data_IF_995148259841
#
_entry.id   IF_995148259841
#
_cell.length_a   1.000
_cell.length_b   1.000
_cell.length_c   1.000
_cell.angle_alpha   90.00
_cell.angle_beta   90.00
_cell.angle_gamma   90.00
#
_symmetry.space_group_name_H-M   'P 1'
#
loop_
_entity.id
_entity.type
_entity.pdbx_description
1 polymer ?
#
# COMPACT_ATOMS: atom_id res chain seq x y z
N UNK A 1 3.66 -53.35 18.07
CA UNK A 1 4.45 -52.91 16.91
C UNK A 1 4.07 -51.07 17.19
N UNK A 2 5.29 -50.75 17.76
CA UNK A 2 5.30 -48.92 18.02
C UNK A 2 5.78 -48.28 17.10
N UNK A 3 5.03 -47.26 15.98
CA UNK A 3 5.72 -46.45 15.38
C UNK A 3 6.04 -45.39 15.93
N UNK A 4 7.33 -45.05 16.12
CA UNK A 4 7.98 -43.61 16.83
C UNK A 4 7.76 -42.90 15.80
N UNK A 5 6.71 -41.73 15.78
CA UNK A 5 6.75 -40.35 15.92
C UNK A 5 7.69 -39.62 16.02
N UNK A 6 8.38 -39.27 14.85
CA UNK A 6 9.48 -38.28 14.72
C UNK A 6 8.80 -37.14 14.29
N UNK A 7 8.63 -36.27 15.27
CA UNK A 7 8.66 -34.63 14.71
C UNK A 7 9.52 -33.89 14.15
N UNK A 8 9.72 -33.84 12.78
CA UNK A 8 10.75 -33.68 12.10
C UNK A 8 10.43 -32.05 12.03
N UNK A 9 10.32 -31.28 12.95
CA UNK A 9 10.52 -29.56 13.07
C UNK A 9 11.44 -29.08 12.03
N UNK A 10 11.47 -28.69 10.71
CA UNK A 10 12.54 -28.52 9.76
C UNK A 10 12.21 -27.12 9.90
N UNK A 11 12.48 -26.80 10.49
CA UNK A 11 13.27 -24.68 10.52
C UNK A 11 13.90 -24.93 9.52
N UNK A 12 13.66 -25.08 8.55
CA UNK A 12 14.54 -25.15 7.07
C UNK A 12 15.51 -23.41 6.91
N UNK A 13 16.42 -23.71 7.32
CA UNK A 13 17.65 -22.20 7.13
C UNK A 13 17.34 -21.21 5.71
N UNK A 14 16.47 -20.26 6.22
CA UNK A 14 16.19 -19.27 4.88
C UNK A 14 17.28 -19.03 4.21
N UNK A 15 17.58 -19.93 2.89
CA UNK A 15 18.26 -19.62 2.12
C UNK A 15 17.59 -18.40 1.17
N UNK A 16 18.26 -17.24 1.42
CA UNK A 16 17.54 -15.96 0.98
C UNK A 16 18.15 -15.63 -0.42
N UNK A 17 17.91 -17.01 -1.29
CA UNK A 17 17.99 -17.10 -2.82
C UNK A 17 17.36 -15.24 -3.09
N UNK A 18 17.91 -14.44 -3.87
CA UNK A 18 17.26 -13.42 -4.24
C UNK A 18 16.57 -13.50 -5.20
N UNK A 19 15.30 -13.97 -4.85
CA UNK A 19 13.96 -13.85 -5.93
C UNK A 19 13.64 -12.71 -6.38
N UNK A 20 13.97 -12.83 -7.70
CA UNK A 20 13.27 -11.95 -8.90
C UNK A 20 11.39 -11.38 -8.29
N UNK A 21 11.43 -10.42 -7.44
CA UNK A 21 9.67 -10.48 -6.96
C UNK A 21 9.00 -10.49 -8.06
N UNK A 22 8.31 -11.13 -8.54
CA UNK A 22 6.90 -10.84 -8.58
C UNK A 22 6.24 -10.20 -7.81
N UNK A 23 5.88 -8.81 -8.71
CA UNK A 23 5.27 -7.80 -7.34
C UNK A 23 3.79 -8.03 -7.33
N UNK A 24 3.89 -7.99 -5.87
CA UNK A 24 2.68 -8.26 -5.44
C UNK A 24 1.32 -7.04 -6.21
N UNK A 25 0.46 -7.99 -6.07
CA UNK A 25 -0.85 -6.97 -7.08
C UNK A 25 -1.40 -7.27 -5.51
N UNK A 26 -1.28 -6.26 -4.81
CA UNK A 26 -1.75 -5.62 -3.45
C UNK A 26 -3.38 -5.66 -3.89
N UNK A 27 -3.75 -6.39 -2.73
CA UNK A 27 -5.46 -6.58 -2.69
C UNK A 27 -5.80 -4.73 -2.05
N UNK A 28 -6.80 -4.63 -2.46
CA UNK A 28 -6.61 -3.04 -2.35
C UNK A 28 -6.93 -2.82 -0.57
N UNK A 29 -6.47 -1.41 -0.09
CA UNK A 29 -5.94 -1.50 1.36
C UNK A 29 -6.83 -1.54 2.08
N UNK A 30 -7.74 -0.84 1.85
CA UNK A 30 -9.31 -0.88 2.65
C UNK A 30 -10.64 -1.24 1.98
N UNK A 31 -11.83 -2.46 2.12
CA UNK A 31 -12.56 -2.12 1.44
C UNK A 31 -13.56 -0.26 1.72
N UNK A 32 -14.09 0.29 0.76
CA UNK A 32 -14.32 1.56 0.63
C UNK A 32 -15.00 1.66 2.04
N UNK A 33 -15.60 1.93 2.78
CA UNK A 33 -17.10 1.77 3.73
C UNK A 33 -17.53 2.83 2.75
N UNK A 34 -19.08 3.33 2.53
CA UNK A 34 -19.70 4.18 2.16
C UNK A 34 -19.98 4.96 3.24
N UNK A 35 -19.70 6.18 3.22
CA UNK A 35 -19.67 7.15 4.10
C UNK A 35 -21.57 7.19 4.94
N UNK A 36 -21.75 6.88 6.05
CA UNK A 36 -22.45 7.24 6.70
C UNK A 36 -22.06 9.08 6.81
N UNK A 37 -23.16 9.79 6.47
CA UNK A 37 -23.09 10.89 6.30
C UNK A 37 -22.42 12.00 7.59
N UNK A 38 -22.83 11.29 8.78
CA UNK A 38 -21.83 11.93 9.99
C UNK A 38 -20.51 11.60 10.18
N UNK A 39 -20.03 10.45 9.75
CA UNK A 39 -18.70 10.24 10.59
C UNK A 39 -17.62 10.51 9.40
N UNK A 40 -17.73 10.85 7.87
CA UNK A 40 -16.51 10.90 7.23
C UNK A 40 -16.24 12.11 6.57
N UNK A 41 -14.41 12.59 6.82
CA UNK A 41 -14.38 13.66 6.33
C UNK A 41 -14.45 14.06 5.37
N UNK A 42 -15.60 14.75 4.07
CA UNK A 42 -15.34 15.07 2.94
C UNK A 42 -14.23 15.15 2.63
N UNK A 43 -14.00 15.41 1.45
CA UNK A 43 -12.34 15.95 0.78
C UNK A 43 -11.53 15.22 0.59
N UNK A 44 -10.17 15.62 0.37
CA UNK A 44 -8.87 15.07 0.29
C UNK A 44 -8.43 14.78 2.19
N UNK A 45 -7.95 13.51 2.44
CA UNK A 45 -7.49 12.99 3.58
C UNK A 45 -6.60 12.34 3.55
N UNK A 46 -4.99 12.85 3.33
CA UNK A 46 -3.42 12.32 3.09
C UNK A 46 -3.53 11.81 4.33
N UNK A 47 -2.38 11.08 4.07
CA UNK A 47 -1.62 10.10 5.27
C UNK A 47 0.08 9.87 4.29
N UNK A 48 0.84 9.71 5.72
CA UNK A 48 2.59 9.55 5.13
C UNK A 48 2.60 8.71 6.63
N UNK A 49 3.77 7.83 6.05
CA UNK A 49 4.26 7.00 7.41
C UNK A 49 5.59 6.69 7.16
N UNK A 50 6.45 6.25 8.16
CA UNK A 50 7.54 5.82 7.77
C UNK A 50 7.62 4.76 7.83
N UNK A 51 8.00 3.36 7.83
CA UNK A 51 8.67 2.24 8.27
C UNK A 51 9.93 2.01 8.47
N UNK A 52 10.26 1.17 10.04
CA UNK A 52 11.84 0.54 9.98
C UNK A 52 11.74 -1.09 10.19
N UNK A 53 12.07 -1.65 9.49
CA UNK A 53 12.12 -3.03 10.16
C UNK A 53 13.92 -3.42 10.93
N UNK A 54 13.94 -4.00 11.71
CA UNK A 54 15.08 -4.92 12.38
C UNK A 54 15.30 -6.06 12.79
N UNK A 55 15.82 -7.16 12.57
CA UNK A 55 16.10 -8.37 12.64
C UNK A 55 17.47 -8.54 12.87
N UNK A 56 18.31 -9.54 14.27
CA UNK A 56 19.36 -9.45 14.27
C UNK A 56 19.01 -11.42 15.08
N UNK A 57 19.74 -12.23 14.37
CA UNK A 57 20.01 -13.15 14.69
C UNK A 57 21.19 -13.82 14.88
N UNK A 58 21.79 -14.46 16.48
CA UNK A 58 23.28 -14.72 16.72
C UNK A 58 22.96 -16.18 17.19
N UNK A 59 23.93 -16.74 16.09
CA UNK A 59 24.52 -18.51 16.49
C UNK A 59 25.51 -19.00 16.82
N UNK A 60 25.37 -19.60 17.99
CA UNK A 60 26.89 -19.54 18.73
C UNK A 60 26.94 -21.24 19.23
N UNK A 61 26.97 -22.54 17.83
CA UNK A 61 27.20 -23.90 18.51
C UNK A 61 25.86 -24.66 18.65
N UNK A 62 24.94 -23.88 17.82
CA UNK A 62 23.16 -24.28 16.91
C UNK A 62 23.53 -25.80 16.54
N UNK A 63 23.33 -26.94 16.56
CA UNK A 63 23.11 -27.68 15.73
C UNK A 63 22.48 -27.51 14.56
N UNK A 64 22.59 -27.82 13.25
CA UNK A 64 22.07 -27.69 11.98
C UNK A 64 22.01 -25.97 11.61
N UNK A 65 23.10 -25.08 12.20
CA UNK A 65 23.22 -23.94 11.89
C UNK A 65 24.46 -23.75 11.73
N UNK A 66 24.74 -22.36 11.44
CA UNK A 66 26.38 -21.78 10.85
C UNK A 66 26.06 -20.60 12.01
N UNK A 67 27.35 -20.91 12.57
CA UNK A 67 27.71 -19.63 13.98
C UNK A 67 28.29 -18.52 13.39
N UNK A 68 27.67 -17.40 14.15
CA UNK A 68 27.76 -15.89 13.61
C UNK A 68 26.18 -15.38 13.51
N UNK A 69 26.50 -14.53 13.28
CA UNK A 69 25.28 -13.49 13.24
C UNK A 69 24.80 -13.12 12.25
N UNK A 70 23.56 -12.97 12.00
CA UNK A 70 22.87 -12.86 10.80
C UNK A 70 21.83 -11.09 10.94
N UNK A 71 21.95 -10.26 10.29
CA UNK A 71 21.30 -8.84 10.21
C UNK A 71 20.18 -9.03 9.72
N UNK A 72 18.77 -8.34 9.55
CA UNK A 72 18.05 -7.55 8.58
C UNK A 72 17.78 -6.02 8.50
N UNK A 73 17.95 -5.59 7.84
CA UNK A 73 17.76 -4.17 8.24
C UNK A 73 16.76 -3.45 6.94
N UNK A 74 15.73 -3.03 7.00
CA UNK A 74 14.77 -2.26 6.29
C UNK A 74 14.07 -0.98 6.85
N UNK A 75 13.67 -0.22 5.55
CA UNK A 75 13.06 1.09 5.60
C UNK A 75 12.13 0.85 4.82
N UNK A 76 10.81 1.68 4.91
CA UNK A 76 9.85 1.91 4.15
C UNK A 76 9.08 2.93 4.29
N UNK A 77 8.32 3.53 3.09
CA UNK A 77 7.49 4.27 2.90
C UNK A 77 6.06 4.06 2.71
N UNK A 78 5.29 4.57 3.09
CA UNK A 78 3.87 4.52 3.16
C UNK A 78 3.23 5.63 2.72
N UNK A 79 2.40 5.77 2.08
CA UNK A 79 2.07 7.28 1.73
C UNK A 79 0.58 7.30 0.68
N UNK A 80 0.18 8.44 0.96
CA UNK A 80 -1.66 8.21 -0.01
C UNK A 80 -2.14 9.02 -0.06
N UNK A 81 -3.22 9.41 -0.43
CA UNK A 81 -4.81 10.58 -0.03
C UNK A 81 -6.07 9.50 -0.24
N UNK A 82 -6.97 9.78 0.54
CA UNK A 82 -8.29 9.59 0.16
C UNK A 82 -8.96 10.85 -0.48
N UNK A 83 -9.69 10.57 -1.49
CA UNK A 83 -10.84 12.06 -1.86
C UNK A 83 -12.18 11.36 -1.82
N UNK A 84 -13.08 12.01 -0.69
CA UNK A 84 -14.51 11.45 -0.32
C UNK A 84 -15.64 12.53 -0.37
N UNK A 85 -16.09 12.09 -1.48
CA UNK A 85 -17.49 12.98 -1.66
C UNK A 85 -18.43 12.04 -2.26
N UNK A 86 -19.49 12.29 -1.45
CA UNK A 86 -21.23 11.51 -1.46
C UNK A 86 -20.65 10.12 -2.30
N UNK A 87 -21.10 9.71 -3.04
CA UNK A 87 -21.27 9.16 -4.61
C UNK A 87 -19.80 8.33 -4.81
N UNK A 88 -18.52 9.49 -4.26
CA UNK A 88 -17.36 9.51 -5.08
C UNK A 88 -16.22 9.06 -4.17
N UNK A 89 -15.75 7.94 -4.44
CA UNK A 89 -14.39 7.48 -3.65
C UNK A 89 -13.08 7.34 -4.36
N UNK A 90 -11.93 7.79 -4.39
CA UNK A 90 -10.67 7.81 -4.95
C UNK A 90 -10.01 7.67 -4.21
N UNK A 91 -8.75 5.98 -3.72
CA UNK A 91 -8.20 5.93 -3.06
C UNK A 91 -6.96 6.24 -3.76
N UNK A 92 -5.57 6.74 -3.19
CA UNK A 92 -3.92 6.98 -3.84
C UNK A 92 -3.45 6.67 -2.68
N UNK A 93 -2.46 5.35 -3.21
CA UNK A 93 -1.68 4.97 -2.33
C UNK A 93 -0.35 4.56 -2.89
N UNK A 94 0.61 4.89 -2.32
CA UNK A 94 2.12 4.72 -2.51
C UNK A 94 2.77 3.82 -1.41
N UNK A 95 3.51 3.02 -1.53
CA UNK A 95 3.68 2.04 -1.29
C UNK A 95 5.70 1.73 -1.70
N UNK A 96 6.62 1.77 -0.62
CA UNK A 96 7.88 1.54 -0.78
C UNK A 96 8.45 0.73 0.08
N UNK A 97 9.28 -0.68 -0.09
CA UNK A 97 9.92 -1.19 1.06
C UNK A 97 11.72 -1.57 0.51
N UNK A 98 12.43 -1.19 0.97
CA UNK A 98 13.63 -1.40 1.00
C UNK A 98 14.35 -2.34 2.32
N UNK A 99 15.04 -3.93 2.16
CA UNK A 99 15.49 -4.28 3.08
C UNK A 99 17.03 -5.36 2.54
N UNK A 100 17.66 -4.94 3.71
CA UNK A 100 19.30 -6.06 3.33
C UNK A 100 19.35 -6.73 3.92
N UNK A 101 19.85 -7.93 3.89
CA UNK A 101 20.14 -9.06 4.98
C UNK A 101 21.75 -8.92 4.64
N UNK A 102 22.35 -9.47 6.05
CA UNK A 102 23.44 -10.16 6.24
C UNK A 102 23.70 -11.52 7.21
N UNK A 103 24.41 -12.60 6.11
CA UNK A 103 24.15 -13.91 6.92
C UNK A 103 25.78 -13.95 7.28
N UNK A 104 26.30 -15.06 8.27
CA UNK A 104 27.48 -15.46 8.15
C UNK A 104 27.88 -15.77 7.21
N UNK A 105 27.67 -16.61 6.29
CA UNK A 105 28.45 -16.88 4.85
C UNK A 105 28.54 -15.64 4.08
N UNK A 106 27.81 -14.34 4.15
CA UNK A 106 28.10 -13.73 3.11
C UNK A 106 27.97 -12.67 3.68
N UNK A 107 29.35 -12.28 3.79
CA UNK A 107 30.00 -10.80 4.87
C UNK A 107 29.65 -9.68 4.22
N UNK A 108 28.56 -9.59 3.31
CA UNK A 108 28.20 -7.64 2.87
C UNK A 108 26.75 -7.79 3.25
N UNK A 109 26.39 -6.58 3.09
CA UNK A 109 24.79 -6.64 2.67
C UNK A 109 24.20 -7.12 1.36
N UNK A 110 22.97 -7.71 1.33
CA UNK A 110 22.66 -8.10 0.19
C UNK A 110 20.99 -7.37 0.23
N UNK A 111 20.57 -7.32 -1.09
CA UNK A 111 19.21 -6.62 -1.09
C UNK A 111 18.35 -8.46 -0.52
N UNK A 112 17.70 -8.03 0.26
CA UNK A 112 16.54 -8.83 0.65
C UNK A 112 14.53 -8.60 0.41
N UNK A 113 14.46 -7.48 0.24
CA UNK A 113 13.10 -7.16 -0.09
C UNK A 113 13.56 -5.82 -1.05
N UNK A 114 12.66 -5.32 -2.14
CA UNK A 114 12.75 -4.36 -2.94
C UNK A 114 11.40 -4.08 -3.47
N UNK A 115 10.72 -3.06 -2.98
CA UNK A 115 9.34 -3.18 -4.35
C UNK A 115 8.82 -1.60 -4.11
N UNK A 116 8.50 -0.97 -4.84
CA UNK A 116 7.41 -0.05 -4.92
C UNK A 116 6.31 0.09 -5.74
N UNK A 117 5.54 0.56 -4.91
CA UNK A 117 4.10 0.47 -6.00
C UNK A 117 3.06 1.89 -5.51
N UNK A 118 2.84 2.40 -6.83
CA UNK A 118 1.27 3.29 -7.24
C UNK A 118 0.42 2.76 -7.45
N UNK A 119 -0.87 2.72 -6.71
CA UNK A 119 -1.93 2.65 -7.03
C UNK A 119 -2.71 3.68 -7.06
N UNK A 120 -3.92 3.59 -7.68
CA UNK A 120 -5.07 4.58 -7.96
C UNK A 120 -6.38 3.95 -7.75
N UNK A 121 -7.35 3.87 -7.22
CA UNK A 121 -8.47 3.12 -7.02
C UNK A 121 -9.74 3.86 -6.98
N UNK A 122 -10.48 4.33 -8.20
CA UNK A 122 -11.96 4.82 -7.88
C UNK A 122 -12.96 4.20 -8.09
N UNK A 123 -14.02 4.83 -7.12
CA UNK A 123 -15.13 4.05 -7.17
C UNK A 123 -16.36 4.97 -7.28
N UNK A 124 -17.46 4.36 -7.88
CA UNK A 124 -18.69 5.20 -7.79
C UNK A 124 -19.70 4.03 -7.27
N UNK A 125 -20.44 4.67 -5.73
CA UNK A 125 -21.64 4.05 -5.76
C UNK A 125 -22.74 4.18 -6.65
N UNK A 126 -23.38 3.28 -6.76
CA UNK A 126 -24.68 3.27 -6.92
C UNK A 126 -25.87 2.96 -6.22
N UNK A 127 -25.14 2.15 -4.63
CA UNK A 127 -25.78 2.11 -3.96
C UNK A 127 -24.92 1.77 -2.51
N UNK A 128 -25.03 1.54 -1.31
CA UNK A 128 -24.10 1.68 -0.18
C UNK A 128 -23.75 0.64 -0.50
N UNK A 129 -23.72 -0.58 -0.60
CA UNK A 129 -23.24 -1.79 -0.74
C UNK A 129 -22.61 -2.21 -2.36
N UNK A 130 -22.81 -1.82 -3.49
CA UNK A 130 -22.60 -1.56 -4.99
C UNK A 130 -22.39 -0.45 -5.22
N UNK A 131 -21.06 -0.77 -6.66
CA UNK A 131 -21.11 0.17 -7.60
C UNK A 131 -20.30 -0.09 -8.70
N UNK A 132 -19.78 0.71 -9.59
CA UNK A 132 -18.21 0.89 -10.35
C UNK A 132 -17.13 1.24 -9.90
N UNK A 133 -15.78 0.86 -10.18
CA UNK A 133 -14.73 0.76 -10.21
C UNK A 133 -14.06 0.74 -10.93
N UNK A 134 -12.87 1.85 -10.90
CA UNK A 134 -11.65 1.79 -12.19
C UNK A 134 -10.48 1.31 -10.94
N UNK A 135 -9.46 1.09 -11.67
CA UNK A 135 -8.22 0.85 -11.16
C UNK A 135 -6.68 0.99 -12.13
N UNK A 136 -5.57 1.60 -11.54
CA UNK A 136 -4.83 1.62 -12.16
C UNK A 136 -3.99 1.49 -11.17
N UNK A 137 -2.48 0.30 -11.09
CA UNK A 137 -1.61 0.00 -10.65
C UNK A 137 0.02 0.30 -11.32
N UNK A 138 0.85 0.33 -10.74
CA UNK A 138 2.23 0.56 -11.43
C UNK A 138 2.74 -0.23 -9.97
N UNK A 139 3.78 -0.94 -10.17
CA UNK A 139 5.07 -1.59 -9.71
C UNK A 139 6.25 -2.23 -9.92
N UNK A 140 7.21 -1.54 -9.29
CA UNK A 140 8.53 -2.16 -9.67
C UNK A 140 9.32 -2.43 -8.65
N UNK A 141 10.68 -2.80 -8.83
CA UNK A 141 11.60 -2.66 -7.82
C UNK A 141 12.77 -0.91 -8.30
N UNK A 142 13.48 -1.30 -7.11
CA UNK A 142 14.33 0.22 -6.92
C UNK A 142 15.58 -0.18 -7.77
N UNK A 143 16.08 -1.12 -7.54
CA UNK A 143 17.35 -1.04 -7.28
C UNK A 143 17.72 -2.37 -8.40
N UNK A 144 18.97 -2.83 -8.70
CA UNK A 144 19.37 -3.64 -9.20
C UNK A 144 19.07 -5.08 -8.33
N UNK A 145 18.81 -6.11 -8.98
CA UNK A 145 19.05 -7.28 -8.70
C UNK A 145 20.03 -8.29 -9.04
N UNK A 146 21.49 -8.92 -7.80
CA UNK A 146 22.20 -9.85 -7.71
C UNK A 146 21.88 -11.24 -7.05
N UNK A 147 21.88 -12.09 -7.61
CA UNK A 147 22.94 -13.63 -7.11
C UNK A 147 23.73 -13.60 -6.45
N UNK A 148 23.94 -13.32 -5.01
CA UNK A 148 25.41 -13.72 -4.48
C UNK A 148 25.25 -15.04 -3.66
N UNK A 149 26.45 -15.47 -3.95
CA UNK A 149 26.86 -16.67 -2.87
C UNK A 149 28.80 -16.72 -2.36
N UNK A 150 28.20 -17.49 -1.37
CA UNK A 150 29.35 -17.38 -0.53
C UNK A 150 30.51 -18.52 -1.11
N UNK A 151 30.02 -19.42 -1.54
CA UNK A 151 31.14 -19.99 -2.35
C UNK A 151 30.93 -19.61 -3.97
N UNK A 152 32.30 -19.96 -5.20
CA UNK A 152 32.19 -20.08 -6.04
C UNK A 152 30.81 -21.02 -6.67
N UNK A 153 30.19 -20.25 -7.80
CA UNK A 153 29.01 -21.09 -8.65
C UNK A 153 29.31 -20.49 -9.63
N UNK A 154 28.76 -21.36 -10.85
CA UNK A 154 28.60 -21.40 -11.98
C UNK A 154 26.69 -21.28 -12.22
N UNK A 155 26.93 -20.32 -13.07
CA UNK A 155 25.16 -19.76 -13.35
C UNK A 155 24.69 -20.23 -14.83
N UNK A 156 23.89 -20.89 -14.96
CA UNK A 156 23.63 -21.24 -16.73
C UNK A 156 21.78 -20.70 -16.78
N UNK A 157 21.59 -19.89 -18.04
CA UNK A 157 20.27 -19.55 -18.52
C UNK A 157 19.61 -21.16 -18.98
N UNK A 158 18.84 -21.68 -18.09
CA UNK A 158 18.23 -22.69 -18.42
C UNK A 158 16.82 -22.85 -19.21
N UNK A 159 16.33 -21.23 -19.73
CA UNK A 159 15.45 -21.07 -20.63
C UNK A 159 14.70 -21.68 -21.65
N UNK A 160 16.21 -21.94 -22.60
CA UNK A 160 16.11 -23.05 -23.41
C UNK A 160 16.19 -23.99 -23.68
N UNK A 161 15.85 -24.79 -24.69
CA UNK A 161 16.23 -26.53 -24.74
C UNK A 161 17.59 -26.56 -24.45
N UNK A 162 18.46 -25.95 -24.64
CA UNK A 162 20.09 -26.26 -24.38
C UNK A 162 20.47 -25.08 -23.56
N UNK A 163 21.08 -25.59 -22.21
CA UNK A 163 21.23 -24.10 -21.06
C UNK A 163 22.56 -23.25 -21.73
N UNK A 164 22.44 -22.05 -21.38
CA UNK A 164 23.95 -21.47 -21.80
C UNK A 164 24.62 -20.97 -20.74
N UNK A 165 25.78 -21.03 -20.59
CA UNK A 165 26.80 -20.51 -19.92
C UNK A 165 26.87 -19.16 -19.29
N UNK A 166 26.22 -18.42 -18.13
CA UNK A 166 26.35 -17.01 -17.75
C UNK A 166 27.24 -16.48 -17.23
N UNK A 167 27.90 -16.97 -15.94
CA UNK A 167 28.71 -16.75 -15.46
C UNK A 167 29.39 -18.38 -14.51
N UNK A 168 31.01 -18.28 -14.78
CA UNK A 168 31.11 -19.60 -14.11
C UNK A 168 32.67 -18.99 -13.42
N UNK A 169 32.56 -20.19 -12.39
CA UNK A 169 33.18 -20.06 -10.71
C UNK A 169 32.71 -18.82 -10.26
N UNK A 170 32.21 -17.90 -10.32
CA UNK A 170 31.77 -16.61 -9.51
C UNK A 170 31.35 -16.30 -8.42
N UNK A 171 31.25 -15.73 -7.62
CA UNK A 171 30.29 -15.21 -6.64
C UNK A 171 29.21 -14.77 -6.57
N UNK A 172 28.69 -14.16 -7.56
CA UNK A 172 28.01 -12.83 -8.29
C UNK A 172 27.52 -13.25 -9.87
N UNK A 173 26.01 -13.23 -9.67
CA UNK A 173 25.54 -13.27 -11.00
C UNK A 173 23.97 -11.96 -11.00
N UNK A 174 24.33 -11.23 -12.08
CA UNK A 174 23.19 -10.08 -12.21
C UNK A 174 21.83 -10.88 -12.50
N UNK A 175 20.60 -10.65 -11.99
CA UNK A 175 19.42 -11.05 -12.02
C UNK A 175 18.61 -9.87 -13.15
N UNK A 176 18.64 -8.74 -12.46
CA UNK A 176 17.95 -7.82 -12.83
C UNK A 176 18.57 -6.10 -12.89
N UNK A 177 17.92 -5.18 -13.81
CA UNK A 177 18.16 -3.85 -14.12
C UNK A 177 17.59 -3.17 -12.71
N UNK A 178 17.55 -2.22 -12.40
CA UNK A 178 16.92 -1.11 -11.37
C UNK A 178 15.46 -0.92 -12.64
N UNK A 179 14.41 -0.48 -11.58
CA UNK A 179 13.40 -0.68 -12.03
C UNK A 179 12.58 -1.66 -12.68
N UNK A 180 13.29 -2.72 -13.19
CA UNK A 180 12.67 -4.04 -13.63
C UNK A 180 12.03 -5.18 -12.58
N UNK A 181 11.37 -5.97 -12.75
CA UNK A 181 10.30 -6.11 -13.97
C UNK A 181 9.59 -4.64 -13.52
N UNK A 182 8.70 -3.94 -14.26
CA UNK A 182 7.74 -2.79 -14.54
C UNK A 182 6.48 -3.57 -14.60
N UNK A 183 5.50 -3.50 -13.40
CA UNK A 183 4.33 -4.08 -13.73
C UNK A 183 3.14 -2.59 -14.28
N UNK A 184 2.85 -2.73 -15.08
CA UNK A 184 1.26 -1.77 -15.18
C UNK A 184 0.11 -2.67 -15.27
N UNK A 185 -0.84 -2.37 -14.41
CA UNK A 185 -2.15 -3.05 -14.62
C UNK A 185 -3.33 -2.49 -14.19
N UNK A 186 -4.59 -2.38 -14.84
CA UNK A 186 -5.17 -1.71 -15.19
C UNK A 186 -6.54 -2.32 -15.02
N UNK A 187 -7.93 -2.33 -14.25
CA UNK A 187 -9.50 -3.11 -14.23
C UNK A 187 -9.87 -1.57 -14.15
N UNK A 188 -11.34 -2.01 -14.57
CA UNK A 188 -12.90 -1.67 -14.55
C UNK A 188 -13.97 -2.20 -14.57
N UNK A 189 -15.11 -2.24 -13.68
CA UNK A 189 -16.01 -3.14 -13.51
C UNK A 189 -17.11 -3.06 -12.65
N UNK A 190 -17.75 -3.64 -12.01
CA UNK A 190 -18.80 -3.42 -10.95
C UNK A 190 -17.99 -4.27 -9.33
N UNK A 191 -18.15 -3.51 -8.53
CA UNK A 191 -17.98 -4.04 -7.33
C UNK A 191 -19.37 -4.35 -6.43
N UNK A 192 -19.41 -4.91 -5.22
CA UNK A 192 -20.44 -5.61 -4.48
C UNK A 192 -19.31 -5.70 -2.98
N UNK A 193 -19.99 -5.24 -1.84
CA UNK A 193 -19.69 -4.98 -0.57
C UNK A 193 -20.33 -5.46 0.28
N UNK A 194 -20.78 -6.67 0.49
CA UNK A 194 -21.41 -7.67 1.22
C UNK A 194 -21.88 -7.12 2.74
N UNK A 195 -20.53 -7.36 3.48
CA UNK A 195 -20.37 -6.92 4.41
C UNK A 195 -19.18 -5.65 5.11
N UNK A 196 -19.57 -4.50 5.87
CA UNK A 196 -18.85 -3.91 6.29
C UNK A 196 -19.39 -3.71 8.21
N UNK A 197 -18.22 -4.69 8.69
CA UNK A 197 -18.36 -4.59 10.36
C UNK A 197 -16.82 -3.88 10.64
N UNK A 198 -16.58 -3.35 11.66
CA UNK A 198 -15.13 -3.50 11.97
C UNK A 198 -14.30 -4.69 12.22
N UNK A 199 -15.22 -6.03 12.62
CA UNK A 199 -14.14 -7.23 12.51
C UNK A 199 -13.89 -7.79 10.97
N UNK A 200 -14.95 -7.63 10.22
CA UNK A 200 -15.10 -8.11 8.78
C UNK A 200 -15.49 -7.32 7.85
N UNK A 201 -14.36 -6.54 6.98
CA UNK A 201 -15.31 -5.96 5.56
C UNK A 201 -14.62 -6.81 4.77
N UNK A 202 -15.97 -7.31 3.71
CA UNK A 202 -15.57 -8.15 2.36
C UNK A 202 -16.02 -7.07 1.21
N UNK A 203 -15.25 -7.49 0.24
CA UNK A 203 -15.27 -6.59 -0.90
C UNK A 203 -14.84 -8.15 -2.12
N UNK A 204 -15.56 -7.64 -3.08
CA UNK A 204 -16.14 -8.50 -4.38
C UNK A 204 -15.82 -7.58 -5.54
N UNK A 205 -15.13 -7.76 -6.26
CA UNK A 205 -15.00 -7.46 -7.78
C UNK A 205 -14.89 -7.95 -9.00
N UNK A 206 -15.56 -7.69 -10.31
CA UNK A 206 -15.43 -8.20 -11.45
C UNK A 206 -15.75 -7.44 -12.34
N UNK A 207 -14.86 -7.30 -13.19
CA UNK A 207 -14.34 -6.46 -14.49
C UNK A 207 -13.62 -7.43 -15.61
N UNK A 208 -12.92 -6.11 -16.20
CA UNK A 208 -12.38 -6.40 -17.38
C UNK A 208 -11.07 -5.66 -16.69
N UNK A 209 -9.36 -6.82 -17.22
CA UNK A 209 -8.55 -6.15 -16.07
C UNK A 209 -7.70 -6.34 -17.53
N UNK A 210 -6.42 -5.41 -17.60
CA UNK A 210 -5.35 -5.64 -18.36
C UNK A 210 -4.16 -5.70 -17.33
N UNK A 211 -3.49 -6.21 -17.97
CA UNK A 211 -1.66 -6.41 -16.87
C UNK A 211 -0.62 -6.28 -18.25
N UNK A 212 0.24 -5.75 -18.42
CA UNK A 212 1.32 -5.41 -18.82
C UNK A 212 2.65 -5.77 -17.67
N UNK A 213 3.61 -6.34 -18.18
CA UNK A 213 4.80 -6.56 -17.16
C UNK A 213 6.09 -6.73 -18.06
N UNK A 214 6.70 -5.53 -18.02
CA UNK A 214 7.92 -5.57 -19.05
C UNK A 214 9.24 -6.61 -17.93
N UNK A 215 9.26 -7.52 -18.06
CA UNK A 215 10.50 -8.44 -17.60
C UNK A 215 11.80 -8.75 -18.65
N UNK A 216 12.18 -8.34 -19.64
CA UNK A 216 13.00 -8.75 -20.30
C UNK A 216 14.56 -8.20 -19.60
N UNK A 217 15.01 -9.32 -20.02
CA UNK A 217 16.44 -9.49 -18.87
C UNK A 217 16.52 -9.48 -17.66
N UNK A 218 15.51 -10.05 -17.48
CA UNK A 218 15.02 -10.37 -15.79
C UNK A 218 15.33 -11.60 -15.48
N UNK A 219 16.07 -12.58 -14.82
CA UNK A 219 16.41 -13.73 -14.38
C UNK A 219 15.63 -14.11 -13.07
N UNK A 220 15.54 -15.23 -13.11
CA UNK A 220 15.13 -15.88 -11.36
C UNK A 220 15.48 -17.28 -11.57
N UNK A 221 15.98 -17.46 -10.24
CA UNK A 221 16.31 -18.71 -9.98
C UNK A 221 14.82 -20.09 -10.13
N UNK A 222 15.91 -21.34 -10.78
CA UNK A 222 15.31 -22.63 -11.32
C UNK A 222 15.98 -23.76 -10.60
N UNK A 223 16.89 -23.50 -9.42
CA UNK A 223 18.23 -24.24 -9.08
C UNK A 223 17.76 -25.78 -9.41
N UNK A 224 18.12 -26.61 -9.95
CA UNK A 224 17.94 -28.18 -9.67
C UNK A 224 18.94 -28.66 -8.37
N UNK A 225 18.18 -29.02 -7.54
CA UNK A 225 19.27 -29.42 -6.64
C UNK A 225 20.00 -30.99 -7.25
N UNK A 226 19.96 -31.37 -7.70
CA UNK A 226 20.66 -32.57 -8.53
C UNK A 226 21.96 -32.20 -9.64
N UNK A 227 21.70 -31.15 -9.70
CA UNK A 227 22.82 -30.55 -10.58
C UNK A 227 24.05 -29.01 -9.53
N UNK A 228 25.34 -29.99 -9.17
CA UNK A 228 26.18 -29.57 -8.15
C UNK A 228 26.73 -28.37 -8.59
N UNK A 229 26.90 -27.48 -7.59
CA UNK A 229 27.76 -26.09 -8.35
C UNK A 229 27.16 -25.35 -9.59
N UNK A 230 26.31 -25.77 -9.92
CA UNK A 230 25.43 -25.03 -11.26
C UNK A 230 24.38 -24.66 -10.67
N UNK A 231 23.77 -23.53 -11.06
CA UNK A 231 22.64 -22.89 -10.77
C UNK A 231 21.94 -22.38 -11.99
N UNK A 232 20.65 -23.07 -11.99
CA UNK A 232 19.98 -22.69 -13.19
C UNK A 232 19.13 -21.55 -13.22
N UNK A 233 18.83 -20.48 -14.52
CA UNK A 233 18.26 -19.35 -13.84
C UNK A 233 17.12 -19.55 -15.15
N UNK A 234 16.07 -18.79 -15.32
CA UNK A 234 15.06 -18.80 -16.24
C UNK A 234 14.81 -17.41 -16.28
N UNK A 235 15.43 -17.10 -17.71
CA UNK A 235 14.70 -15.52 -18.74
C UNK A 235 13.38 -15.34 -18.04
N UNK A 236 12.81 -14.20 -17.35
CA UNK A 236 11.25 -14.06 -17.96
C UNK A 236 10.26 -13.47 -19.01
N UNK A 237 9.76 -13.78 -19.25
CA UNK A 237 8.74 -12.92 -20.94
C UNK A 237 8.20 -11.90 -20.30
N UNK A 238 8.65 -10.53 -21.33
CA UNK A 238 7.65 -10.01 -21.31
C UNK A 238 6.03 -10.34 -21.67
N UNK A 239 5.19 -9.70 -20.64
CA UNK A 239 3.69 -10.49 -20.59
C UNK A 239 2.69 -9.18 -21.22
N UNK A 240 1.87 -9.50 -21.81
CA UNK A 240 0.59 -8.36 -22.11
C UNK A 240 -0.48 -9.11 -22.32
N UNK A 241 -1.75 -8.94 -21.25
CA UNK A 241 -2.79 -9.67 -21.34
C UNK A 241 -4.01 -8.97 -21.11
N UNK A 242 -4.98 -9.19 -21.54
CA UNK A 242 -6.31 -8.33 -21.23
C UNK A 242 -7.02 -9.33 -21.32
N UNK A 243 -8.19 -9.24 -19.90
CA UNK A 243 -8.85 -10.62 -19.83
C UNK A 243 -10.26 -10.17 -18.46
N UNK A 244 -10.64 -10.77 -18.31
CA UNK A 244 -11.78 -10.86 -17.18
C UNK A 244 -11.29 -11.00 -16.07
N UNK A 245 -10.94 -9.93 -14.95
CA UNK A 245 -10.38 -9.81 -13.75
C UNK A 245 -11.69 -10.25 -12.42
N UNK A 246 -11.13 -11.05 -11.75
CA UNK A 246 -12.10 -11.37 -10.35
C UNK A 246 -11.04 -11.13 -9.55
N UNK A 247 -11.87 -10.32 -8.32
CA UNK A 247 -11.31 -10.56 -6.94
C UNK A 247 -11.98 -10.28 -6.25
N UNK A 248 -11.45 -11.01 -4.60
CA UNK A 248 -12.47 -11.35 -3.44
C UNK A 248 -11.29 -10.80 -2.36
N UNK A 249 -11.31 -9.75 -1.46
CA UNK A 249 -11.08 -9.26 -0.62
C UNK A 249 -11.54 -9.47 1.09
N UNK A 250 -11.00 -9.58 1.87
CA UNK A 250 -11.62 -9.55 3.53
C UNK A 250 -10.16 -8.14 4.09
N UNK A 251 -11.07 -7.89 4.77
CA UNK A 251 -10.54 -7.06 5.98
C UNK A 251 -10.72 -6.47 7.24
N UNK A 252 -9.95 -6.90 8.37
CA UNK A 252 -11.17 -6.90 9.42
C UNK A 252 -10.28 -6.50 10.88
N UNK A 253 -10.50 -6.06 11.90
CA UNK A 253 -9.65 -5.66 13.40
C UNK A 253 -10.65 -6.09 14.66
N UNK A 254 -9.35 -7.01 15.44
CA UNK A 254 -9.89 -7.72 16.49
C UNK A 254 -9.21 -7.45 17.66
N UNK A 255 -10.02 -7.51 18.44
CA UNK A 255 -9.17 -7.35 20.01
C UNK A 255 -9.20 -5.50 19.85
N UNK A 256 -9.96 -4.76 19.73
CA UNK A 256 -10.21 -3.42 19.46
C UNK A 256 -9.12 -2.78 18.91
N UNK A 257 -8.62 -3.49 17.99
CA UNK A 257 -7.34 -2.94 16.93
C UNK A 257 -6.25 -3.22 17.09
N UNK A 258 -5.53 -4.29 17.97
CA UNK A 258 -4.45 -5.11 18.52
C UNK A 258 -4.07 -5.63 17.13
N UNK A 259 -5.43 -6.40 16.42
CA UNK A 259 -5.24 -7.53 15.82
C UNK A 259 -5.94 -6.83 14.13
N UNK A 260 -4.80 -7.01 13.21
CA UNK A 260 -6.05 -6.77 11.91
C UNK A 260 -5.02 -7.40 10.75
N UNK A 261 -5.94 -7.81 10.19
CA UNK A 261 -5.92 -8.74 9.01
C UNK A 261 -6.44 -8.02 7.78
N UNK A 262 -5.89 -8.68 6.71
CA UNK A 262 -6.13 -8.66 5.21
C UNK A 262 -5.61 -9.44 4.77
N UNK A 263 -6.88 -10.08 3.51
CA UNK A 263 -6.39 -11.22 2.83
C UNK A 263 -7.13 -10.69 1.29
N UNK A 264 -6.78 -11.27 0.18
CA UNK A 264 -7.13 -11.29 -1.38
C UNK A 264 -7.09 -11.89 -1.63
N UNK A 265 -7.64 -12.64 -2.95
CA UNK A 265 -7.40 -13.24 -3.67
C UNK A 265 -7.96 -12.60 -5.48
N UNK A 266 -7.19 -12.26 -6.15
CA UNK A 266 -6.94 -11.61 -8.04
C UNK A 266 -7.20 -13.44 -8.58
N UNK A 267 -8.10 -13.49 -9.63
CA UNK A 267 -7.81 -13.81 -10.91
C UNK A 267 -7.96 -13.38 -12.29
N UNK A 268 -7.42 -13.13 -12.88
CA UNK A 268 -7.00 -12.76 -14.37
C UNK A 268 -7.43 -13.95 -15.71
N UNK A 269 -8.41 -14.02 -16.12
CA UNK A 269 -8.41 -14.98 -17.18
C UNK A 269 -8.44 -14.18 -18.13
N UNK A 270 -6.87 -14.57 -19.17
CA UNK A 270 -7.04 -13.37 -20.06
C UNK A 270 -7.90 -13.85 -21.76
N UNK A 271 -8.04 -13.41 -21.93
CA UNK A 271 -8.29 -13.50 -24.06
C UNK A 271 -8.08 -13.15 -24.70
N UNK A 272 -6.71 -11.94 -24.63
CA UNK A 272 -5.98 -11.45 -25.53
C UNK A 272 -4.92 -11.18 -24.16
N UNK A 273 -3.73 -11.88 -25.53
CA UNK A 273 -2.60 -12.33 -24.49
C UNK A 273 -1.09 -12.35 -25.87
N UNK A 274 -0.02 -11.92 -25.30
CA UNK A 274 1.17 -11.98 -26.24
C UNK A 274 2.31 -13.21 -26.31
N UNK A 275 1.08 -14.64 -25.91
CA UNK A 275 1.80 -15.78 -25.47
C UNK A 275 2.99 -16.61 -26.79
N UNK A 276 3.98 -16.41 -26.87
CA UNK A 276 4.77 -16.88 -27.73
C UNK A 276 4.63 -18.32 -27.98
N UNK A 277 3.81 -19.45 -27.05
CA UNK A 277 3.62 -20.61 -27.03
C UNK A 277 2.05 -20.92 -27.53
N UNK A 278 1.68 -19.96 -27.75
CA UNK A 278 -0.08 -19.98 -28.04
C UNK A 278 -0.87 -21.20 -26.88
N UNK A 279 -0.35 -20.81 -25.95
CA UNK A 279 -1.11 -21.62 -24.75
C UNK A 279 -2.57 -21.27 -24.36
N UNK A 280 -3.82 -22.15 -24.10
CA UNK A 280 -4.86 -21.59 -23.70
C UNK A 280 -4.85 -20.83 -22.76
N UNK A 281 -5.82 -19.93 -22.84
CA UNK A 281 -6.61 -19.16 -21.80
C UNK A 281 -6.79 -19.62 -20.17
N UNK A 282 -7.11 -20.62 -20.27
CA UNK A 282 -7.36 -21.82 -19.15
C UNK A 282 -5.77 -21.61 -18.29
N UNK A 283 -4.91 -21.97 -19.69
CA UNK A 283 -3.47 -22.38 -19.08
C UNK A 283 -2.75 -21.16 -18.79
N UNK A 284 -3.13 -19.98 -19.12
CA UNK A 284 -2.67 -18.80 -18.58
C UNK A 284 -3.85 -18.18 -17.88
N UNK A 285 -3.97 -18.46 -17.13
CA UNK A 285 -4.47 -17.96 -16.18
C UNK A 285 -3.67 -17.66 -14.67
N UNK A 286 -3.61 -16.25 -14.22
CA UNK A 286 -3.07 -15.56 -13.22
C UNK A 286 -3.69 -16.06 -12.20
N UNK A 287 -3.22 -16.01 -10.98
CA UNK A 287 -3.70 -16.53 -9.51
C UNK A 287 -2.94 -15.61 -8.60
N UNK A 288 -3.74 -14.52 -7.97
CA UNK A 288 -2.98 -13.95 -7.08
C UNK A 288 -3.78 -14.11 -5.79
N UNK A 289 -2.66 -14.58 -4.59
CA UNK A 289 -3.13 -14.46 -3.29
C UNK A 289 -2.50 -13.77 -2.08
N UNK A 290 -3.08 -12.87 -1.96
CA UNK A 290 -2.04 -12.11 -0.46
C UNK A 290 -3.21 -12.02 0.64
N UNK A 291 -2.18 -12.23 1.78
CA UNK A 291 -2.39 -12.30 3.18
C UNK A 291 -1.33 -11.84 3.94
N UNK A 292 -2.21 -10.64 5.10
CA UNK A 292 -1.41 -9.98 5.62
C UNK A 292 -2.07 -10.01 7.29
N UNK A 293 -1.23 -9.79 8.36
CA UNK A 293 -1.28 -10.36 9.83
C UNK A 293 -0.78 -9.53 10.56
N UNK A 294 -1.13 -8.47 10.85
CA UNK A 294 -0.57 -7.27 12.10
C UNK A 294 -0.84 -7.20 13.32
N UNK A 295 0.00 -7.82 14.48
CA UNK A 295 -0.54 -7.41 15.73
C UNK A 295 0.20 -6.35 15.91
N UNK A 296 -0.40 -5.37 16.69
CA UNK A 296 0.18 -4.02 17.32
C UNK A 296 0.39 -4.14 18.60
N UNK A 297 1.71 -4.14 19.29
CA UNK A 297 2.29 -4.17 20.82
C UNK A 297 1.97 -2.80 21.39
N UNK A 298 2.59 -1.93 20.41
CA UNK A 298 2.42 -0.62 20.90
C UNK A 298 2.41 0.76 19.60
N UNK A 299 2.31 1.78 19.73
CA UNK A 299 1.44 2.59 19.01
C UNK A 299 2.73 2.50 17.76
N UNK A 300 3.85 2.34 18.28
CA UNK A 300 4.73 2.49 17.20
C UNK A 300 5.77 1.07 17.04
N UNK A 301 4.82 0.39 17.50
CA UNK A 301 5.76 -1.51 17.32
C UNK A 301 4.96 -2.30 17.17
N UNK A 302 5.07 -2.92 15.77
CA UNK A 302 4.01 -4.04 15.82
C UNK A 302 4.91 -4.98 14.96
N UNK A 303 4.40 -6.27 15.03
CA UNK A 303 4.72 -7.62 14.34
C UNK A 303 3.71 -7.83 12.92
N UNK A 304 4.45 -8.20 12.16
CA UNK A 304 3.56 -8.36 10.69
C UNK A 304 3.97 -9.65 10.15
N UNK A 305 3.20 -10.58 9.58
CA UNK A 305 3.32 -11.85 8.98
C UNK A 305 2.16 -11.47 7.37
N UNK A 306 3.00 -11.53 6.70
CA UNK A 306 2.03 -11.37 5.04
C UNK A 306 2.56 -12.91 4.29
N UNK A 307 2.01 -13.25 3.58
CA UNK A 307 1.90 -14.47 2.68
C UNK A 307 1.14 -14.09 1.93
N UNK A 308 1.98 -14.09 0.91
CA UNK A 308 1.62 -13.96 -1.28
C UNK A 308 1.92 -15.47 -1.78
N UNK A 309 1.06 -15.77 -2.40
CA UNK A 309 1.02 -16.81 -3.57
C UNK A 309 0.79 -16.28 -4.98
N UNK A 310 1.60 -16.34 -5.94
CA UNK A 310 1.62 -16.47 -7.41
C UNK A 310 1.18 -17.20 -8.32
N UNK A 311 0.75 -17.39 -8.59
CA UNK A 311 0.76 -18.19 -10.06
C UNK A 311 0.91 -17.32 -11.27
N UNK A 312 1.47 -17.66 -11.92
CA UNK A 312 1.72 -16.35 -13.28
C UNK A 312 2.20 -17.04 -14.54
N UNK A 313 1.52 -18.27 -15.20
CA UNK A 313 2.47 -18.59 -16.33
C UNK A 313 2.61 -18.25 -16.88
N UNK A 314 2.04 -16.68 -17.92
CA UNK A 314 2.90 -16.31 -18.97
C UNK A 314 4.72 -15.43 -18.91
N UNK A 315 5.09 -15.46 -17.54
CA UNK A 315 5.75 -14.59 -16.72
C UNK A 315 6.93 -16.20 -17.41
N UNK A 316 6.65 -17.21 -17.01
CA UNK A 316 7.40 -18.11 -17.39
C UNK A 316 7.25 -18.46 -18.98
N UNK A 317 8.68 -19.49 -19.21
CA UNK A 317 8.85 -20.03 -20.31
C UNK A 317 7.43 -21.48 -20.42
N UNK A 318 7.34 -21.67 -21.31
CA UNK A 318 6.31 -23.24 -21.33
C UNK A 318 6.86 -24.17 -20.94
N UNK A 319 6.33 -24.87 -19.95
CA UNK A 319 6.67 -26.04 -19.69
C UNK A 319 7.24 -25.79 -17.61
N UNK A 320 7.50 -24.88 -17.83
CA UNK A 320 8.72 -24.38 -16.56
C UNK A 320 7.75 -23.31 -15.86
N UNK A 321 6.18 -23.70 -15.67
CA UNK A 321 5.77 -23.12 -14.72
C UNK A 321 5.62 -22.99 -13.86
N UNK A 322 6.01 -21.94 -12.67
CA UNK A 322 6.35 -22.02 -11.20
C UNK A 322 5.09 -20.81 -10.56
N UNK A 323 4.77 -21.97 -9.22
CA UNK A 323 4.11 -20.93 -7.82
C UNK A 323 5.08 -20.44 -6.96
N UNK A 324 5.06 -19.29 -7.04
CA UNK A 324 5.83 -17.95 -6.07
C UNK A 324 5.25 -17.64 -5.06
N UNK A 325 6.03 -18.29 -3.95
CA UNK A 325 5.40 -18.22 -2.57
C UNK A 325 6.51 -17.21 -1.81
N UNK A 326 6.30 -16.89 -1.42
CA UNK A 326 6.99 -15.64 -0.11
C UNK A 326 6.13 -15.06 1.10
N UNK A 327 6.93 -15.77 1.84
CA UNK A 327 6.40 -15.46 3.56
C UNK A 327 7.04 -14.68 4.19
N UNK A 328 6.86 -13.88 4.85
CA UNK A 328 7.95 -12.42 5.39
C UNK A 328 7.20 -12.55 6.91
N UNK A 329 8.29 -12.44 8.13
CA UNK A 329 7.55 -12.10 9.20
C UNK A 329 8.58 -10.78 9.74
N UNK A 330 8.10 -10.15 10.70
CA UNK A 330 8.88 -8.65 10.64
C UNK A 330 8.28 -8.06 11.81
N UNK A 331 9.43 -7.88 12.81
CA UNK A 331 9.10 -6.47 13.64
C UNK A 331 8.95 -5.02 12.82
N UNK A 332 8.22 -4.04 13.05
CA UNK A 332 7.97 -3.43 12.17
C UNK A 332 7.72 -2.03 13.41
N UNK A 333 8.61 -0.78 13.44
CA UNK A 333 8.72 0.36 13.72
C UNK A 333 7.70 1.07 12.80
N UNK A 334 7.26 2.13 13.27
CA UNK A 334 6.11 2.52 12.58
C UNK A 334 5.75 4.14 12.89
N UNK A 335 6.12 5.07 12.44
CA UNK A 335 6.19 6.52 12.83
C UNK A 335 5.52 7.41 11.54
N UNK A 336 4.11 8.34 11.90
CA UNK A 336 3.05 8.64 11.41
C UNK A 336 3.83 9.80 11.22
N UNK A 337 4.16 10.48 9.90
CA UNK A 337 4.40 11.98 9.67
C UNK A 337 2.87 13.04 9.51
N UNK A 338 1.81 12.57 8.70
CA UNK A 338 0.79 13.30 8.62
C UNK A 338 -0.44 11.93 8.47
N UNK A 339 -1.16 12.20 9.97
CA UNK A 339 -2.52 11.21 9.84
C UNK A 339 -3.52 11.62 9.18
N UNK A 340 -4.38 10.48 8.54
CA UNK A 340 -5.85 10.68 7.91
C UNK A 340 -6.40 11.12 9.14
N UNK A 341 -7.23 12.30 8.78
CA UNK A 341 -8.24 12.87 9.59
C UNK A 341 -8.95 11.99 10.27
N UNK A 342 -8.96 12.10 11.35
CA UNK A 342 -10.78 11.43 12.11
C UNK A 342 -11.79 12.15 12.32
N UNK A 343 -12.85 11.17 11.89
CA UNK A 343 -14.14 11.93 11.57
C UNK A 343 -14.19 12.15 13.27
N UNK A 344 -14.70 13.37 13.75
CA UNK A 344 -15.43 13.98 15.09
C UNK A 344 -16.16 13.02 15.24
N UNK A 345 -16.03 12.38 16.39
CA UNK A 345 -16.43 11.02 16.93
C UNK A 345 -17.92 11.68 17.71
N UNK A 346 -18.94 10.78 17.36
CA UNK A 346 -20.19 11.32 17.45
C UNK A 346 -20.38 11.69 18.79
N UNK A 347 -20.54 13.16 19.38
CA UNK A 347 -21.19 13.43 20.64
C UNK A 347 -21.54 12.13 21.69
N UNK A 348 -21.24 12.45 22.58
CA UNK A 348 -22.32 11.96 23.33
C UNK A 348 -23.80 12.66 23.91
N UNK A 349 -25.11 12.25 23.83
CA UNK A 349 -26.13 12.87 24.57
C UNK A 349 -26.10 14.20 25.25
N UNK A 350 -24.88 13.79 26.07
CA UNK A 350 -24.79 15.02 26.75
C UNK A 350 -23.78 16.32 26.18
N UNK A 351 -22.99 15.64 25.51
CA UNK A 351 -22.39 17.17 24.80
C UNK A 351 -23.55 17.58 23.82
N UNK A 352 -24.42 16.78 23.47
CA UNK A 352 -25.13 17.32 22.50
C UNK A 352 -26.15 18.79 23.08
N UNK A 353 -26.50 18.31 24.46
CA UNK A 353 -27.50 18.55 25.02
C UNK A 353 -27.13 19.79 26.09
N UNK A 354 -25.30 19.66 26.15
CA UNK A 354 -24.40 21.15 26.51
C UNK A 354 -24.41 22.09 25.56
N UNK A 355 -24.12 21.36 24.27
CA UNK A 355 -24.19 22.28 23.04
C UNK A 355 -25.16 23.07 22.58
N UNK A 356 -26.72 22.42 22.67
CA UNK A 356 -28.09 22.78 22.63
C UNK A 356 -27.71 23.90 23.90
N UNK A 357 -27.47 23.36 25.08
CA UNK A 357 -27.74 24.62 26.06
C UNK A 357 -26.83 25.72 25.74
N UNK A 358 -25.80 26.09 25.35
CA UNK A 358 -24.90 26.68 25.11
C UNK A 358 -25.66 27.89 24.14
N UNK A 359 -25.87 27.17 23.19
CA UNK A 359 -27.03 27.91 21.42
C UNK A 359 -27.76 28.50 22.13
N UNK A 360 -28.94 28.05 23.27
CA UNK A 360 -29.89 28.65 23.80
C UNK A 360 -29.76 30.00 24.50
N UNK A 361 -28.54 29.78 25.50
CA UNK A 361 -27.70 30.61 26.32
C UNK A 361 -27.42 31.94 25.35
N UNK A 362 -26.67 31.87 24.23
CA UNK A 362 -25.76 32.63 23.37
C UNK A 362 -27.03 33.45 22.40
N UNK A 363 -28.56 32.65 21.92
CA UNK A 363 -29.78 33.38 21.65
C UNK A 363 -29.79 34.59 22.44
N UNK A 364 -30.41 33.84 24.01
CA UNK A 364 -31.35 34.54 24.75
C UNK A 364 -30.17 35.94 24.56
N UNK A 365 -28.83 36.03 25.03
CA UNK A 365 -28.02 37.08 25.27
C UNK A 365 -27.97 37.94 24.45
N UNK A 366 -28.22 36.96 22.86
CA UNK A 366 -28.42 38.31 21.97
C UNK A 366 -29.57 38.90 21.92
N UNK A 367 -30.68 38.63 21.87
CA UNK A 367 -31.91 38.70 22.24
C UNK A 367 -31.95 40.16 23.21
N UNK A 368 -31.16 39.65 24.29
CA UNK A 368 -31.41 40.65 25.50
C UNK A 368 -30.42 42.36 24.95
N UNK A 369 -29.36 41.71 24.10
CA UNK A 369 -28.84 43.11 23.95
C UNK A 369 -29.30 43.67 22.50
N UNK A 370 -29.84 43.33 21.96
CA UNK A 370 -31.20 44.01 21.20
C UNK A 370 -32.27 44.82 21.79
N UNK A 371 -33.00 43.50 22.50
CA UNK A 371 -34.14 44.82 23.65
C UNK A 371 -33.38 45.53 24.51
N UNK A 372 -32.21 45.72 25.34
CA UNK A 372 -31.56 47.10 25.85
C UNK A 372 -30.85 48.04 24.52
N UNK A 373 -30.81 47.72 23.52
CA UNK A 373 -30.67 48.72 22.28
C UNK A 373 -32.21 49.37 21.50
N UNK A 374 -33.08 48.63 21.76
CA UNK A 374 -34.36 49.08 21.58
C UNK A 374 -34.72 50.19 22.61
N UNK A 375 -34.19 49.55 24.31
CA UNK A 375 -34.75 50.78 24.97
C UNK A 375 -33.95 52.07 25.25
N UNK A 376 -32.59 51.87 24.57
CA UNK A 376 -32.06 53.07 24.52
C UNK A 376 -32.02 54.26 23.74
N UNK A 377 -32.55 53.42 22.40
CA UNK A 377 -33.20 54.29 21.30
C UNK A 377 -34.55 54.89 21.12
N UNK A 378 -35.30 54.23 22.20
CA UNK A 378 -36.47 55.19 22.49
C UNK A 378 -36.67 55.51 23.98
N UNK A 379 -35.44 55.92 24.70
CA UNK A 379 -35.15 56.63 25.83
C UNK A 379 -34.02 58.15 25.39
N UNK A 380 -33.75 58.26 23.96
CA UNK A 380 -32.70 59.17 23.98
C UNK A 380 -34.06 60.48 23.24
N UNK A 381 -33.93 61.97 24.18
CA UNK A 381 -34.17 62.94 24.09
C UNK A 381 -34.74 63.33 22.74
N UNK A 382 -35.75 64.21 22.46
CA UNK A 382 -35.82 64.66 21.06
C UNK A 382 -35.03 65.68 20.43
N UNK A 383 -34.10 65.76 19.99
CA UNK A 383 -33.22 66.43 19.05
C UNK A 383 -33.60 67.77 19.18
N UNK A 384 -33.05 68.73 19.68
CA UNK A 384 -33.21 70.60 19.66
C UNK A 384 -33.25 70.95 18.07
N UNK A 385 -33.86 71.21 17.36
CA UNK A 385 -34.10 72.20 16.35
C UNK A 385 -32.44 72.91 15.88
N UNK A 386 -31.56 72.44 15.43
CA UNK A 386 -30.28 73.01 14.48
C UNK A 386 -30.43 73.96 14.27
N UNK A 387 -30.31 75.54 14.38
CA UNK A 387 -30.50 76.92 14.15
C UNK A 387 -29.13 77.02 12.54
N UNK A 388 -29.31 76.86 11.87
CA UNK A 388 -28.66 76.98 9.95
C UNK A 388 -28.19 78.03 10.32
N UNK A 389 -26.62 78.91 10.77
CA UNK A 389 -25.52 79.13 10.00
C UNK A 389 -24.74 79.46 10.80
N UNK A 390 -23.60 78.79 10.01
CA UNK A 390 -22.09 79.14 9.89
C UNK A 390 -21.11 78.96 9.11
N UNK A 391 -20.73 79.64 8.87
CA UNK A 391 -19.74 80.22 7.87
C UNK A 391 -18.41 78.88 6.88
N UNK A 392 -18.43 78.72 5.64
CA UNK A 392 -17.19 77.71 5.40
C UNK A 392 -15.95 78.32 6.20
N UNK A 393 -15.10 77.68 6.08
CA UNK A 393 -13.76 78.13 6.09
C UNK A 393 -12.83 77.34 4.88
N UNK A 394 -11.79 78.13 4.40
CA UNK A 394 -10.76 78.23 3.46
C UNK A 394 -10.33 76.69 3.15
N UNK A 395 -10.43 76.26 1.67
CA UNK A 395 -9.85 74.79 1.22
C UNK A 395 -7.90 74.83 1.41
N UNK A 396 -7.51 74.36 2.18
CA UNK A 396 -5.96 73.48 2.20
C UNK A 396 -5.74 73.05 0.84
N UNK A 397 -4.54 73.13 0.55
CA UNK A 397 -4.33 72.18 -0.61
C UNK A 397 -3.40 71.15 -0.67
N UNK A 398 -3.57 69.96 -1.42
CA UNK A 398 -3.46 68.22 -1.41
C UNK A 398 -1.96 68.36 -1.70
N UNK A 399 -1.45 67.83 -0.70
CA UNK A 399 0.37 66.89 -1.14
C UNK A 399 -0.16 65.69 -1.15
N UNK A 400 0.47 65.03 -2.73
CA UNK A 400 0.58 63.81 -3.26
C UNK A 400 1.82 63.65 -2.30
N UNK A 401 1.79 62.18 -2.29
CA UNK A 401 2.95 61.41 -1.91
C UNK A 401 3.80 60.66 -2.77
N UNK A 402 5.03 60.65 -2.65
CA UNK A 402 5.93 60.05 -3.74
C UNK A 402 5.76 58.63 -3.54
N UNK A 403 5.56 58.31 -4.97
CA UNK A 403 6.13 56.51 -5.56
C UNK A 403 7.26 56.37 -5.13
N UNK A 404 7.39 54.98 -4.24
CA UNK A 404 8.47 54.46 -4.36
C UNK A 404 9.32 52.95 -5.58
N UNK A 405 9.73 53.29 -6.45
CA UNK A 405 10.35 52.16 -6.90
C UNK A 405 11.47 51.37 -5.93
N UNK A 406 11.85 50.20 -6.19
CA UNK A 406 12.95 49.30 -5.84
C UNK A 406 13.11 49.01 -6.87
N UNK A 407 14.97 48.16 -6.84
CA UNK A 407 15.06 48.06 -7.77
C UNK A 407 15.17 45.99 -7.59
#
# INVERSE_FOLDING_TARGET
>A
MRLPLRSALLLSGLCFGGVAHAQAELVPTDAPKPADEKTVVKGWNPFLAFTGTFNLVSNSNVIGQTDGTSTVIGAGLLGGADYIDCKHFLQLSLSATEAFARTPVIHRFIKSTDSAKLEGVYNYFLSETAGLYGRLSLGTSFFESDDIRGTPTSWVDATGMTPVLLTQNGTEQHLADAFKPLTISESAGGFYDPIKKDWLALSLRLGIGGRSTFADGVFVNHDDAATMNEVELLELSTVHQLGIEGFAGAVGKLEKGKFNYKAGLAVLLPFVNNDAADRSATTLTRVAFEATLTYTMASWLSVVYSSQIIRDPQLFPAGKDEVQVQNTLLATFQFSLVKKKEAPKPKTKEEQELEDAIKRADDAEKALKDALKKLQDKSAPPSAPTDTSQPTPPTAPTTTPPVNQTP
#
